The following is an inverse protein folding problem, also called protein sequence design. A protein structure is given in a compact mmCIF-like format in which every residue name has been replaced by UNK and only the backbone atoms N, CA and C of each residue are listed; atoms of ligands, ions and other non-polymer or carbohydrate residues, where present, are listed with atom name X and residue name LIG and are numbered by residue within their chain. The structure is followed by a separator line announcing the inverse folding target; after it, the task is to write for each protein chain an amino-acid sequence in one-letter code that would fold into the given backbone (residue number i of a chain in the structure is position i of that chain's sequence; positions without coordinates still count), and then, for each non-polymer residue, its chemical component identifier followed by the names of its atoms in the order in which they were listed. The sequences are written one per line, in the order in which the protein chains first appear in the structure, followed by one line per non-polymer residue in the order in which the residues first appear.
data_IF_017345484949
#
_entry.id   IF_017345484949
#
_cell.length_a   1.000
_cell.length_b   1.000
_cell.length_c   1.000
_cell.angle_alpha   90.00
_cell.angle_beta   90.00
_cell.angle_gamma   90.00
#
_symmetry.space_group_name_H-M   'P 1'
#
loop_
_entity.id
_entity.type
_entity.pdbx_description
1 polymer ?
#
# COMPACT_ATOMS: atom_id res chain seq x y z
N UNK A 1 -51.19 -12.08 -40.30
CA UNK A 1 -50.39 -13.32 -39.84
C UNK A 1 -49.76 -12.92 -38.56
N UNK A 2 -50.52 -13.40 -37.48
CA UNK A 2 -50.03 -12.91 -35.77
C UNK A 2 -49.13 -13.91 -35.47
N UNK A 3 -48.09 -13.80 -35.56
CA UNK A 3 -47.03 -14.59 -34.95
C UNK A 3 -46.78 -14.38 -33.23
N UNK A 4 -47.18 -15.13 -32.42
CA UNK A 4 -48.02 -15.01 -30.91
C UNK A 4 -46.77 -14.92 -29.67
N UNK A 5 -46.84 -13.70 -29.23
CA UNK A 5 -46.37 -13.17 -27.96
C UNK A 5 -46.19 -13.58 -27.04
N UNK A 6 -46.72 -15.08 -27.18
CA UNK A 6 -45.88 -16.15 -26.39
C UNK A 6 -44.88 -16.69 -26.51
N UNK A 7 -43.83 -16.90 -27.55
CA UNK A 7 -42.61 -17.67 -27.73
C UNK A 7 -41.50 -17.19 -27.22
N UNK A 8 -41.54 -15.75 -26.67
CA UNK A 8 -40.16 -15.21 -26.66
C UNK A 8 -39.95 -15.73 -25.25
N UNK A 9 -41.06 -15.78 -24.30
CA UNK A 9 -40.85 -16.54 -22.63
C UNK A 9 -40.12 -17.88 -22.86
N UNK A 10 -41.15 -18.82 -23.48
CA UNK A 10 -40.89 -19.93 -23.38
C UNK A 10 -39.24 -20.33 -24.21
N UNK A 11 -38.67 -19.37 -24.92
CA UNK A 11 -37.58 -19.66 -25.71
C UNK A 11 -36.00 -18.98 -24.02
N UNK A 12 -37.13 -18.50 -23.51
CA UNK A 12 -35.88 -18.15 -22.27
C UNK A 12 -36.04 -19.14 -21.18
N UNK A 13 -36.60 -20.17 -20.76
CA UNK A 13 -37.11 -20.79 -20.12
C UNK A 13 -36.46 -21.91 -20.77
N UNK A 14 -36.41 -22.23 -21.20
CA UNK A 14 -35.51 -23.66 -22.53
C UNK A 14 -34.27 -23.11 -22.15
N UNK A 15 -33.54 -22.04 -22.32
CA UNK A 15 -32.31 -21.15 -22.44
C UNK A 15 -31.48 -21.26 -21.15
N UNK A 16 -32.41 -21.23 -19.71
CA UNK A 16 -32.03 -21.50 -18.66
C UNK A 16 -31.98 -22.86 -17.88
N UNK A 17 -32.97 -23.81 -18.16
CA UNK A 17 -32.80 -25.27 -18.09
C UNK A 17 -31.26 -25.89 -18.65
N UNK A 18 -31.45 -25.55 -20.19
CA UNK A 18 -30.19 -25.99 -20.52
C UNK A 18 -28.71 -25.97 -20.01
N UNK A 19 -28.87 -24.57 -19.91
CA UNK A 19 -28.25 -23.69 -18.76
C UNK A 19 -27.86 -24.13 -17.15
N UNK A 20 -28.54 -24.59 -16.77
CA UNK A 20 -28.28 -25.52 -15.43
C UNK A 20 -28.18 -26.73 -15.76
N UNK A 21 -28.68 -27.41 -16.87
CA UNK A 21 -28.14 -28.94 -17.20
C UNK A 21 -26.74 -28.76 -17.26
N UNK A 22 -25.89 -28.13 -18.11
CA UNK A 22 -24.49 -27.74 -18.52
C UNK A 22 -23.88 -27.41 -17.65
N UNK A 23 -23.92 -26.54 -16.49
CA UNK A 23 -23.17 -26.27 -15.15
C UNK A 23 -23.71 -27.63 -13.87
N UNK A 24 -24.72 -28.13 -14.12
CA UNK A 24 -24.72 -29.36 -13.18
C UNK A 24 -23.89 -30.48 -13.52
N UNK A 25 -23.49 -30.81 -15.29
CA UNK A 25 -22.95 -31.78 -15.27
C UNK A 25 -21.50 -31.68 -15.21
N UNK A 26 -20.71 -30.47 -15.55
CA UNK A 26 -19.84 -30.04 -15.44
C UNK A 26 -19.45 -30.24 -13.90
N UNK A 27 -20.15 -29.60 -13.12
CA UNK A 27 -19.90 -29.76 -11.56
C UNK A 27 -19.65 -31.21 -11.43
N UNK A 28 -20.65 -32.17 -11.87
CA UNK A 28 -20.14 -33.82 -11.47
C UNK A 28 -19.22 -34.41 -11.97
N UNK A 29 -18.73 -34.18 -13.01
CA UNK A 29 -16.87 -33.89 -13.94
C UNK A 29 -15.47 -34.05 -12.71
N UNK A 30 -15.94 -32.71 -11.91
CA UNK A 30 -15.05 -31.85 -10.64
C UNK A 30 -15.61 -32.97 -9.53
N UNK A 31 -16.72 -33.60 -9.31
CA UNK A 31 -15.92 -34.85 -7.97
C UNK A 31 -15.66 -36.20 -8.16
N UNK A 32 -15.09 -36.35 -9.16
CA UNK A 32 -14.20 -37.58 -9.79
C UNK A 32 -13.10 -37.46 -10.63
N UNK A 33 -12.10 -36.10 -9.92
CA UNK A 33 -10.94 -35.92 -9.65
C UNK A 33 -10.31 -36.92 -8.67
N UNK A 34 -9.56 -37.95 -9.14
CA UNK A 34 -8.79 -38.27 -7.26
C UNK A 34 -7.84 -37.39 -7.30
N UNK A 35 -7.98 -36.97 -6.00
CA UNK A 35 -6.93 -36.33 -5.15
C UNK A 35 -5.32 -37.29 -4.80
N UNK A 36 -4.65 -36.40 -5.21
CA UNK A 36 -3.14 -36.83 -4.84
C UNK A 36 -2.45 -36.50 -3.45
N UNK A 37 -3.08 -36.44 -2.68
CA UNK A 37 -2.35 -36.80 -1.12
C UNK A 37 -1.22 -36.92 -0.64
N UNK A 38 -0.23 -35.75 -0.79
CA UNK A 38 0.64 -36.24 0.01
C UNK A 38 0.96 -35.56 1.01
N UNK A 39 0.31 -35.82 2.42
CA UNK A 39 0.01 -34.61 3.32
C UNK A 39 1.18 -35.45 4.38
N UNK A 40 2.27 -35.14 4.50
CA UNK A 40 3.54 -35.46 5.92
C UNK A 40 2.30 -34.59 6.95
N UNK A 41 2.61 -35.85 7.91
CA UNK A 41 1.78 -35.93 9.14
C UNK A 41 1.81 -34.91 10.58
N UNK A 42 1.16 -33.98 10.84
CA UNK A 42 1.35 -33.92 11.97
C UNK A 42 0.52 -34.73 13.35
N UNK A 43 0.75 -34.73 13.97
CA UNK A 43 -0.12 -35.16 15.56
C UNK A 43 0.31 -34.30 16.57
N UNK A 44 -0.60 -34.08 17.81
CA UNK A 44 -0.60 -32.84 18.82
C UNK A 44 -0.84 -33.67 19.67
N UNK A 45 0.55 -33.40 20.81
CA UNK A 45 -0.42 -33.20 22.49
C UNK A 45 -0.46 -34.14 23.24
N UNK A 46 -0.28 -34.37 24.84
CA UNK A 46 1.17 -33.94 25.35
C UNK A 46 1.70 -34.34 26.37
N UNK A 47 2.52 -33.94 27.49
CA UNK A 47 3.19 -34.50 28.58
C UNK A 47 2.94 -35.34 29.45
N UNK A 48 3.62 -36.83 30.26
CA UNK A 48 4.40 -36.21 31.33
C UNK A 48 5.89 -37.07 31.42
N UNK A 49 6.91 -36.28 31.46
CA UNK A 49 8.33 -36.53 32.67
C UNK A 49 8.34 -38.49 32.43
N UNK A 50 9.48 -38.55 31.70
CA UNK A 50 10.56 -39.51 32.98
C UNK A 50 12.02 -39.51 32.25
N UNK A 51 12.78 -39.51 33.10
CA UNK A 51 14.67 -39.73 32.93
C UNK A 51 15.08 -40.57 31.84
N UNK A 52 15.39 -40.16 30.81
CA UNK A 52 16.69 -41.06 30.53
C UNK A 52 17.80 -39.98 29.21
N UNK A 53 18.31 -40.21 29.78
CA UNK A 53 20.08 -39.83 29.02
C UNK A 53 20.40 -40.58 27.59
N UNK A 54 20.11 -39.64 26.84
CA UNK A 54 20.87 -40.23 24.95
C UNK A 54 21.71 -38.73 24.99
N UNK A 55 22.82 -39.03 25.22
CA UNK A 55 23.68 -38.69 23.76
C UNK A 55 23.50 -39.02 22.29
N UNK A 56 23.16 -38.15 21.22
CA UNK A 56 22.94 -38.56 20.37
C UNK A 56 23.94 -37.14 19.61
N UNK A 57 25.11 -37.05 19.12
CA UNK A 57 25.38 -36.40 18.68
C UNK A 57 25.20 -37.13 17.28
N UNK A 58 24.60 -35.99 16.57
CA UNK A 58 23.63 -36.55 15.20
C UNK A 58 23.89 -35.45 14.67
N UNK A 59 24.59 -34.52 14.21
CA UNK A 59 24.65 -33.38 13.35
C UNK A 59 24.45 -33.66 11.83
N UNK A 60 23.17 -33.68 11.56
CA UNK A 60 22.52 -33.74 10.17
C UNK A 60 23.02 -32.02 9.48
N UNK A 61 24.08 -32.70 8.67
CA UNK A 61 25.05 -32.03 7.64
C UNK A 61 24.11 -32.24 6.53
N UNK A 62 23.03 -30.80 6.58
CA UNK A 62 22.39 -30.79 5.29
C UNK A 62 23.05 -29.81 4.42
N UNK A 63 23.09 -30.14 3.02
CA UNK A 63 24.42 -29.58 2.56
C UNK A 63 23.67 -28.11 2.33
N UNK A 64 24.91 -27.14 2.31
CA UNK A 64 24.76 -26.04 2.23
C UNK A 64 24.12 -25.98 0.64
N UNK A 65 22.70 -25.62 0.48
CA UNK A 65 22.03 -25.48 -0.30
C UNK A 65 22.89 -23.89 -1.54
N UNK A 66 23.41 -24.13 -2.01
CA UNK A 66 24.13 -22.68 -2.96
C UNK A 66 22.82 -21.91 -2.94
N UNK A 67 22.65 -20.93 -2.67
CA UNK A 67 21.58 -19.84 -2.94
C UNK A 67 21.85 -19.93 -4.72
N UNK A 68 20.66 -20.05 -5.44
CA UNK A 68 20.69 -19.45 -6.85
C UNK A 68 21.01 -17.98 -7.23
N UNK A 69 20.96 -16.88 -5.83
CA UNK A 69 21.70 -15.49 -6.35
C UNK A 69 22.19 -15.22 -4.94
N UNK A 70 23.20 -14.50 -4.88
CA UNK A 70 24.07 -13.94 -3.56
C UNK A 70 22.90 -13.10 -3.25
N UNK A 71 22.77 -13.04 -2.09
CA UNK A 71 21.94 -12.06 -1.01
C UNK A 71 22.23 -10.23 -1.73
N UNK A 72 21.64 -9.46 -1.52
CA UNK A 72 22.49 -8.51 -1.74
C UNK A 72 22.72 -7.46 -0.64
N UNK A 73 23.76 -6.92 -0.55
CA UNK A 73 24.00 -6.41 0.91
C UNK A 73 23.82 -5.01 1.06
N UNK A 74 22.75 -4.80 1.60
CA UNK A 74 22.02 -3.59 2.18
C UNK A 74 22.55 -2.27 3.13
N UNK A 75 23.46 -1.53 2.57
CA UNK A 75 24.39 -0.91 3.46
C UNK A 75 23.45 0.16 3.95
N UNK A 76 23.85 1.14 4.83
CA UNK A 76 23.08 2.62 5.52
C UNK A 76 23.89 3.46 3.83
N UNK A 77 23.10 4.56 3.23
CA UNK A 77 23.59 5.08 2.28
C UNK A 77 24.45 6.31 3.17
N UNK A 78 25.11 7.14 2.52
CA UNK A 78 26.08 8.43 3.19
C UNK A 78 24.95 9.33 2.50
N UNK A 79 24.45 10.35 3.40
CA UNK A 79 23.98 11.93 2.63
C UNK A 79 24.42 12.42 2.12
N UNK A 80 24.43 13.19 0.57
CA UNK A 80 25.41 14.68 0.90
C UNK A 80 25.11 15.58 1.36
N UNK A 81 26.52 16.65 1.81
CA UNK A 81 26.53 17.61 2.65
C UNK A 81 25.30 18.60 2.43
N UNK A 82 25.20 19.06 3.53
CA UNK A 82 23.75 20.38 3.44
C UNK A 82 24.21 21.05 2.19
N UNK A 83 23.17 21.72 1.30
CA UNK A 83 22.95 22.72 0.51
C UNK A 83 23.52 21.40 -0.73
N UNK A 84 23.82 20.23 -0.63
CA UNK A 84 23.68 19.68 -2.09
C UNK A 84 22.48 19.46 -2.24
N UNK A 85 22.82 19.39 -4.00
CA UNK A 85 21.59 18.89 -5.23
C UNK A 85 21.53 17.44 -5.07
N UNK A 86 19.74 16.95 -4.98
CA UNK A 86 19.48 15.58 -5.28
C UNK A 86 19.17 15.54 -6.86
N UNK A 87 19.75 14.51 -7.45
CA UNK A 87 18.96 14.44 -8.91
C UNK A 87 17.75 13.34 -8.69
N UNK A 88 16.32 13.86 -8.88
CA UNK A 88 15.25 13.34 -8.50
C UNK A 88 14.50 12.93 -9.76
N UNK A 89 14.00 11.89 -10.16
CA UNK A 89 13.00 11.29 -10.79
C UNK A 89 12.00 10.66 -10.30
N UNK A 90 10.42 10.93 -11.06
CA UNK A 90 8.98 10.58 -10.61
C UNK A 90 8.64 9.72 -11.65
N UNK A 91 8.35 8.31 -11.41
CA UNK A 91 7.88 7.38 -12.19
C UNK A 91 6.50 6.91 -11.62
N UNK A 92 5.78 7.39 -13.08
CA UNK A 92 4.33 7.05 -12.69
C UNK A 92 3.48 6.64 -13.84
N UNK A 93 2.89 5.50 -13.55
CA UNK A 93 2.01 5.02 -14.82
C UNK A 93 1.39 5.85 -15.20
N UNK A 94 1.00 5.54 -16.35
CA UNK A 94 -0.53 6.45 -16.97
C UNK A 94 -1.46 5.23 -17.51
N UNK A 95 -2.77 5.62 -17.53
CA UNK A 95 -3.75 4.71 -18.05
C UNK A 95 -4.76 5.97 -18.71
N UNK A 96 -5.49 5.75 -20.21
CA UNK A 96 -5.83 6.40 -20.70
C UNK A 96 -6.10 8.14 -20.41
N UNK A 97 -7.15 8.48 -19.76
CA UNK A 97 -7.00 10.04 -19.38
C UNK A 97 -6.82 10.25 -18.32
N UNK A 98 -5.79 9.57 -17.45
CA UNK A 98 -5.53 10.22 -16.61
C UNK A 98 -4.48 11.41 -16.36
N UNK A 99 -4.71 12.49 -15.60
CA UNK A 99 -3.73 13.68 -15.44
C UNK A 99 -2.50 13.64 -15.12
N UNK A 100 -1.53 13.59 -15.54
CA UNK A 100 -0.01 13.72 -14.96
C UNK A 100 0.45 14.83 -15.45
N UNK A 101 -0.33 16.26 -16.35
CA UNK A 101 0.58 17.31 -16.28
C UNK A 101 0.69 18.23 -15.36
N UNK A 102 0.52 17.74 -13.97
CA UNK A 102 0.57 18.66 -12.24
C UNK A 102 1.89 18.36 -11.78
N UNK A 103 2.89 17.53 -12.46
CA UNK A 103 4.33 16.96 -11.84
C UNK A 103 5.04 18.18 -12.37
N UNK A 104 4.49 18.41 -13.61
CA UNK A 104 5.36 19.78 -14.49
C UNK A 104 5.43 20.79 -13.92
N UNK A 105 4.31 21.19 -13.13
CA UNK A 105 3.85 22.60 -12.57
C UNK A 105 4.36 22.80 -10.73
N UNK A 106 3.78 21.69 -10.32
CA UNK A 106 3.99 21.59 -9.08
C UNK A 106 5.24 21.00 -8.31
N UNK A 107 6.10 20.44 -9.26
CA UNK A 107 7.15 19.51 -9.00
C UNK A 107 8.37 19.83 -10.03
N UNK A 108 8.99 21.27 -9.79
CA UNK A 108 9.37 21.45 -11.29
C UNK A 108 11.31 21.09 -10.71
N UNK A 109 11.33 20.58 -9.56
CA UNK A 109 12.47 19.70 -8.97
C UNK A 109 12.85 18.42 -9.60
N UNK A 110 11.63 17.92 -10.10
CA UNK A 110 11.52 16.65 -10.25
C UNK A 110 11.14 16.06 -11.72
N UNK A 111 12.20 15.26 -12.14
CA UNK A 111 12.34 14.54 -13.87
C UNK A 111 10.86 13.50 -13.73
N UNK A 112 9.88 13.83 -14.17
CA UNK A 112 8.94 13.11 -14.81
C UNK A 112 9.42 11.94 -15.65
N UNK A 113 8.85 10.95 -15.48
CA UNK A 113 9.30 9.56 -16.12
C UNK A 113 7.78 8.67 -16.62
N UNK A 114 7.35 9.89 -16.75
CA UNK A 114 5.05 9.11 -16.95
C UNK A 114 5.23 7.61 -18.30
N UNK A 115 5.06 6.87 -18.20
CA UNK A 115 5.04 5.33 -18.93
C UNK A 115 3.04 4.88 -19.37
N UNK A 116 3.45 5.61 -20.43
CA UNK A 116 1.96 5.58 -21.14
C UNK A 116 1.36 3.42 -20.83
N UNK A 117 0.30 3.11 -20.34
CA UNK A 117 0.55 1.81 -20.06
C UNK A 117 -0.75 1.24 -21.26
N UNK A 118 -1.46 1.60 -21.88
CA UNK A 118 -2.19 1.23 -23.28
C UNK A 118 -1.53 1.70 -24.22
N UNK A 119 -0.84 2.84 -24.64
CA UNK A 119 -0.42 2.66 -25.99
C UNK A 119 1.52 2.42 -26.17
N UNK A 120 1.89 1.45 -26.82
CA UNK A 120 3.10 1.22 -26.96
C UNK A 120 3.90 1.96 -27.93
N UNK A 121 3.19 3.04 -28.52
CA UNK A 121 3.68 3.60 -29.35
C UNK A 121 4.49 4.72 -28.63
N UNK A 122 4.28 5.56 -27.58
CA UNK A 122 4.37 6.30 -26.62
C UNK A 122 5.93 6.13 -26.25
N UNK A 123 6.94 7.34 -25.93
CA UNK A 123 8.03 7.39 -26.03
C UNK A 123 8.69 5.91 -24.23
N UNK A 124 7.94 6.60 -23.56
CA UNK A 124 7.89 5.42 -22.19
C UNK A 124 6.78 4.44 -22.25
N UNK A 125 6.72 3.17 -22.29
CA UNK A 125 5.32 2.23 -22.47
C UNK A 125 6.30 0.86 -21.69
N UNK A 126 5.83 0.44 -20.69
CA UNK A 126 5.89 -1.34 -20.53
C UNK A 126 6.06 -2.14 -21.62
N UNK A 127 6.56 -3.23 -21.77
CA UNK A 127 6.51 -4.26 -22.93
C UNK A 127 5.06 -4.96 -23.01
N UNK A 128 4.55 -4.88 -21.63
CA UNK A 128 3.05 -5.17 -21.52
C UNK A 128 2.03 -4.44 -20.80
N UNK A 129 0.97 -4.05 -20.98
CA UNK A 129 0.04 -4.10 -19.63
C UNK A 129 -0.36 -5.17 -18.76
N UNK A 130 0.12 -5.31 -17.87
CA UNK A 130 -0.03 -6.80 -16.83
C UNK A 130 0.41 -6.35 -15.25
N UNK A 131 -0.29 -6.54 -14.32
CA UNK A 131 0.34 -6.55 -12.89
C UNK A 131 0.55 -5.00 -12.64
N UNK A 132 -0.29 -4.06 -13.34
CA UNK A 132 -0.67 -3.06 -12.68
C UNK A 132 0.72 -1.94 -13.07
N UNK A 133 1.15 -1.12 -11.80
CA UNK A 133 2.04 -0.10 -11.98
C UNK A 133 3.53 -1.12 -11.82
N UNK A 134 3.42 -2.41 -11.37
CA UNK A 134 4.81 -3.51 -10.71
C UNK A 134 5.38 -3.26 -12.61
N UNK A 135 5.21 -3.57 -13.84
CA UNK A 135 5.22 -3.77 -14.55
C UNK A 135 6.18 -2.12 -15.25
N UNK A 136 5.49 -1.37 -14.57
CA UNK A 136 6.42 0.05 -14.98
C UNK A 136 7.17 0.40 -14.26
N UNK A 137 7.40 -0.11 -13.02
CA UNK A 137 8.13 0.44 -11.78
C UNK A 137 9.34 -0.80 -12.57
N UNK A 138 9.01 -1.96 -12.56
CA UNK A 138 10.46 -2.70 -13.16
C UNK A 138 11.08 -2.70 -14.13
N UNK A 139 10.25 -1.87 -15.53
CA UNK A 139 10.61 -1.33 -16.90
C UNK A 139 11.55 -0.10 -16.07
N UNK A 140 10.93 0.54 -15.45
CA UNK A 140 12.06 1.94 -15.49
C UNK A 140 13.43 1.51 -14.65
N UNK A 141 13.51 0.43 -14.02
CA UNK A 141 14.74 0.05 -13.58
C UNK A 141 15.62 -0.43 -14.13
N UNK A 142 14.57 -1.20 -15.01
CA UNK A 142 15.76 -1.84 -15.65
C UNK A 142 15.97 -1.24 -17.06
N UNK A 143 15.57 -0.49 -17.68
CA UNK A 143 15.77 0.77 -18.99
C UNK A 143 16.74 1.65 -18.63
N UNK A 144 16.88 1.95 -17.29
CA UNK A 144 18.15 3.33 -16.51
C UNK A 144 18.50 2.58 -15.66
N UNK A 145 18.97 1.48 -15.01
CA UNK A 145 19.79 0.63 -14.72
C UNK A 145 21.07 1.52 -14.47
N UNK A 146 21.71 1.61 -15.63
CA UNK A 146 23.18 2.44 -15.77
C UNK A 146 23.23 3.93 -15.61
N UNK A 147 22.10 4.49 -15.36
CA UNK A 147 22.12 5.88 -15.23
C UNK A 147 20.98 6.70 -14.51
N UNK A 148 20.22 5.53 -13.55
CA UNK A 148 19.41 6.21 -12.55
C UNK A 148 19.81 7.74 -11.47
N UNK A 149 19.06 8.26 -11.53
CA UNK A 149 18.95 9.48 -10.94
C UNK A 149 19.89 9.11 -9.36
N UNK A 150 19.58 10.29 -8.66
CA UNK A 150 20.28 10.13 -6.59
C UNK A 150 18.97 9.59 -6.28
N UNK A 151 17.55 9.77 -6.55
CA UNK A 151 16.26 9.54 -5.59
C UNK A 151 15.07 9.26 -7.12
N UNK A 152 14.36 8.07 -6.73
CA UNK A 152 13.69 7.89 -7.19
C UNK A 152 12.69 7.48 -6.73
N UNK A 153 11.27 8.16 -7.12
CA UNK A 153 9.75 8.02 -6.11
C UNK A 153 9.09 7.11 -7.36
N UNK A 154 8.43 6.19 -6.80
CA UNK A 154 7.36 5.70 -7.53
C UNK A 154 6.34 5.67 -6.97
N UNK A 155 4.99 5.88 -8.19
CA UNK A 155 4.14 6.57 -7.33
C UNK A 155 2.99 6.31 -8.42
N UNK A 156 1.62 6.40 -7.92
CA UNK A 156 0.43 6.28 -8.98
C UNK A 156 -0.13 7.95 -9.50
N UNK A 157 -0.58 8.12 -10.70
CA UNK A 157 -0.62 9.36 -11.11
C UNK A 157 -1.33 10.26 -10.71
N UNK A 158 -2.45 9.66 -9.74
CA UNK A 158 -3.30 11.26 -9.07
C UNK A 158 -2.53 12.40 -8.23
N UNK A 159 -2.71 13.53 -8.51
CA UNK A 159 -2.14 14.44 -7.76
C UNK A 159 -2.65 14.54 -6.27
N UNK A 160 -4.28 14.25 -6.28
CA UNK A 160 -5.19 13.89 -5.43
C UNK A 160 -5.76 12.63 -5.03
N UNK A 161 -5.59 11.76 -4.09
CA UNK A 161 -6.05 10.56 -3.99
C UNK A 161 -6.15 10.42 -2.24
N UNK A 162 -7.16 9.41 -1.96
CA UNK A 162 -7.39 8.64 -0.62
C UNK A 162 -6.40 7.92 -0.39
N UNK A 163 -5.00 7.63 -1.33
CA UNK A 163 -4.03 6.50 -0.51
C UNK A 163 -3.10 7.72 -0.24
N UNK A 164 -2.47 8.66 -0.69
CA UNK A 164 -2.02 10.13 -0.16
C UNK A 164 -2.19 9.93 1.07
N UNK A 165 -1.13 10.72 1.66
CA UNK A 165 -1.50 10.76 3.65
C UNK A 165 -2.56 12.23 3.74
N UNK A 166 -3.44 11.91 4.78
CA UNK A 166 -4.56 12.75 4.88
C UNK A 166 -3.51 14.48 5.52
N UNK A 167 -2.11 14.30 6.43
CA UNK A 167 -1.51 15.50 6.92
C UNK A 167 -1.25 16.64 5.60
N UNK A 168 -1.28 16.05 4.45
CA UNK A 168 -0.97 16.41 3.01
C UNK A 168 -1.98 16.87 2.38
N UNK A 169 -3.45 16.15 3.35
CA UNK A 169 -4.78 16.91 2.14
C UNK A 169 -4.96 15.91 1.15
N UNK A 170 -4.21 14.49 1.07
CA UNK A 170 -4.16 13.59 0.18
C UNK A 170 -3.53 14.53 -1.16
N UNK A 171 -2.73 14.99 -1.11
CA UNK A 171 -1.99 16.18 -2.16
C UNK A 171 -0.26 15.38 -2.11
N UNK A 172 -0.12 14.66 -3.39
CA UNK A 172 1.54 14.37 -3.41
C UNK A 172 2.16 14.80 -3.68
N UNK A 173 1.67 16.44 -4.39
CA UNK A 173 2.87 17.34 -4.50
C UNK A 173 3.56 17.44 -3.50
N UNK A 174 2.67 17.85 -2.81
CA UNK A 174 3.14 17.93 -0.97
C UNK A 174 3.86 17.14 -0.51
N UNK A 175 3.56 16.23 -0.38
CA UNK A 175 4.54 15.06 -0.07
C UNK A 175 5.89 15.09 -1.02
N UNK A 176 6.39 15.04 -2.06
CA UNK A 176 7.13 14.83 -2.56
C UNK A 176 7.81 16.34 -2.68
N UNK A 177 7.65 17.45 -2.34
CA UNK A 177 8.26 19.04 -2.00
C UNK A 177 8.97 18.66 -0.52
N UNK A 178 7.96 17.79 0.50
CA UNK A 178 8.56 17.70 1.54
C UNK A 178 9.29 16.55 2.07
N UNK A 179 9.27 15.58 0.95
CA UNK A 179 10.45 14.44 1.48
C UNK A 179 12.23 14.81 1.01
N UNK A 180 12.65 14.31 2.20
CA UNK A 180 13.99 14.27 2.48
C UNK A 180 14.85 13.53 2.13
N UNK A 181 15.25 14.10 1.28
CA UNK A 181 16.39 13.34 -0.30
C UNK A 181 17.36 12.11 0.99
N UNK A 182 17.54 12.67 2.31
CA UNK A 182 19.04 12.47 2.95
C UNK A 182 18.50 11.03 3.79
N UNK A 183 17.19 11.44 4.22
CA UNK A 183 16.50 10.20 4.89
C UNK A 183 16.62 9.06 3.78
N UNK A 184 16.20 9.19 2.80
CA UNK A 184 15.69 8.27 1.50
C UNK A 184 16.88 7.37 1.46
N UNK A 185 18.41 8.67 1.04
CA UNK A 185 19.79 8.01 1.09
C UNK A 185 19.95 6.90 2.42
N UNK A 186 19.98 7.75 3.66
CA UNK A 186 20.49 6.60 4.22
C UNK A 186 20.00 5.24 4.98
N UNK A 187 18.17 5.34 4.75
CA UNK A 187 17.37 4.04 4.64
C UNK A 187 17.89 3.22 3.48
N UNK A 188 17.90 4.22 2.54
CA UNK A 188 18.06 3.07 1.08
C UNK A 188 16.61 3.22 0.60
N UNK A 189 15.83 3.24 1.24
CA UNK A 189 13.84 2.82 0.91
C UNK A 189 13.27 3.39 1.97
N UNK A 190 12.57 4.04 1.50
CA UNK A 190 10.83 4.55 2.01
C UNK A 190 9.81 4.52 1.43
N UNK A 191 8.30 4.29 2.34
CA UNK A 191 7.05 4.24 1.84
C UNK A 191 7.24 5.57 1.55
N UNK A 192 6.23 5.59 1.14
CA UNK A 192 5.75 7.33 1.02
C UNK A 192 4.64 7.73 1.63
N UNK A 193 3.46 6.52 1.93
CA UNK A 193 2.98 6.89 3.36
C UNK A 193 3.34 6.52 5.09
N UNK A 194 3.12 7.24 5.72
CA UNK A 194 3.52 7.08 6.89
C UNK A 194 2.60 6.73 7.80
N UNK A 195 0.75 6.69 7.47
CA UNK A 195 -0.47 6.25 8.13
C UNK A 195 -0.05 4.40 7.71
N UNK A 196 -0.10 3.63 8.94
CA UNK A 196 -0.05 2.08 9.68
C UNK A 196 -1.20 1.59 8.63
N UNK A 197 -2.75 2.08 8.23
CA UNK A 197 -3.76 1.29 7.98
C UNK A 197 -3.63 1.72 6.33
N UNK A 198 -3.87 0.67 5.70
CA UNK A 198 -3.57 -0.73 6.02
C UNK A 198 -2.00 -0.95 5.75
N UNK A 199 -2.13 -2.06 6.27
CA UNK A 199 -0.57 -2.75 6.09
C UNK A 199 0.21 -3.08 7.09
N UNK A 200 0.27 -2.45 8.22
CA UNK A 200 0.99 -2.49 9.49
C UNK A 200 0.31 -2.40 10.66
N UNK A 201 0.72 -3.27 11.75
CA UNK A 201 1.54 -3.84 12.02
C UNK A 201 1.78 -5.55 11.02
N UNK A 202 0.71 -6.02 11.02
CA UNK A 202 0.29 -7.10 10.94
C UNK A 202 -0.72 -7.34 9.80
N UNK A 203 -0.31 -7.66 8.71
CA UNK A 203 -1.07 -7.47 7.48
C UNK A 203 -1.40 -8.90 6.80
N UNK A 204 -0.45 -9.44 6.22
CA UNK A 204 -0.40 -10.36 4.93
C UNK A 204 0.28 -11.46 5.81
N UNK A 205 -0.49 -12.54 5.97
CA UNK A 205 -0.01 -13.82 6.28
C UNK A 205 0.49 -15.02 5.17
N UNK A 206 1.18 -15.22 4.61
CA UNK A 206 1.58 -16.52 3.99
C UNK A 206 1.41 -17.26 3.82
N UNK A 207 0.79 -18.17 4.97
CA UNK A 207 0.39 -19.31 5.32
C UNK A 207 -1.26 -19.39 5.28
N UNK A 208 -2.18 -18.19 4.77
CA UNK A 208 -2.96 -18.47 5.22
C UNK A 208 -4.09 -19.18 4.62
N UNK A 209 -5.25 -20.02 4.62
CA UNK A 209 -5.97 -20.62 3.72
C UNK A 209 -7.19 -20.37 3.97
N UNK A 210 -7.95 -19.00 4.54
CA UNK A 210 -9.09 -18.76 4.27
C UNK A 210 -8.96 -17.43 3.41
N UNK A 211 -9.97 -17.46 2.57
CA UNK A 211 -10.33 -16.10 2.09
C UNK A 211 -10.57 -15.01 2.76
N UNK A 212 -9.85 -13.84 2.71
CA UNK A 212 -10.56 -12.40 3.27
C UNK A 212 -10.92 -11.36 1.90
N UNK A 213 -11.89 -10.69 2.23
CA UNK A 213 -12.77 -10.14 0.76
C UNK A 213 -11.52 -9.23 1.23
N UNK A 214 -10.39 -8.47 2.32
CA UNK A 214 -10.16 -7.20 1.80
C UNK A 214 -8.30 -7.70 1.50
N UNK A 215 -8.37 -8.98 1.43
CA UNK A 215 -6.52 -9.39 1.54
C UNK A 215 -6.32 -10.63 0.31
N UNK A 216 -7.33 -10.69 -0.83
CA UNK A 216 -7.72 -11.64 -2.07
C UNK A 216 -6.55 -12.30 -2.05
N UNK A 217 -5.43 -11.66 -2.34
CA UNK A 217 -3.93 -12.05 -2.75
C UNK A 217 -3.31 -13.20 -1.66
N UNK A 218 -3.91 -12.73 -0.13
CA UNK A 218 -3.20 -13.66 0.70
C UNK A 218 -3.13 -15.22 0.54
N UNK A 219 -3.68 -15.77 0.22
CA UNK A 219 -4.26 -17.07 -0.02
C UNK A 219 -3.26 -17.84 -1.19
N UNK A 220 -2.50 -16.53 -1.96
CA UNK A 220 -1.74 -16.82 -3.42
C UNK A 220 -0.50 -16.63 -3.05
N UNK A 221 0.23 -15.80 -1.90
CA UNK A 221 1.51 -15.90 -1.24
C UNK A 221 2.30 -16.65 -1.23
N UNK A 222 2.26 -17.67 -0.46
CA UNK A 222 2.86 -18.62 -0.57
C UNK A 222 3.71 -19.22 -1.55
N UNK A 223 2.64 -19.70 -2.56
CA UNK A 223 2.68 -19.84 -3.63
C UNK A 223 3.77 -18.96 -4.43
N UNK A 224 3.42 -18.02 -5.09
CA UNK A 224 4.12 -16.82 -5.33
C UNK A 224 5.56 -16.47 -4.87
N UNK A 225 5.14 -16.23 -3.29
CA UNK A 225 6.57 -16.30 -2.43
C UNK A 225 7.78 -17.72 -3.24
N UNK A 226 7.25 -18.74 -3.01
CA UNK A 226 8.18 -19.48 -3.67
C UNK A 226 8.96 -19.62 -5.17
N UNK A 227 7.67 -18.50 -5.94
CA UNK A 227 8.40 -18.46 -7.62
C UNK A 227 9.12 -17.20 -7.61
N UNK A 228 8.54 -15.86 -6.52
CA UNK A 228 9.83 -15.04 -7.05
C UNK A 228 11.18 -14.79 -5.87
N UNK A 229 11.09 -15.26 -4.67
CA UNK A 229 12.34 -15.86 -3.82
C UNK A 229 12.63 -16.83 -3.38
N UNK A 230 12.92 -17.67 -4.34
CA UNK A 230 12.94 -19.37 -4.69
C UNK A 230 13.88 -19.94 -3.23
N UNK A 231 14.64 -19.23 -2.86
CA UNK A 231 15.68 -19.42 -1.59
C UNK A 231 15.63 -18.79 -0.71
N UNK A 232 14.63 -18.28 -0.14
CA UNK A 232 14.30 -17.08 1.26
C UNK A 232 13.22 -18.12 1.72
N UNK A 233 12.99 -18.56 2.80
CA UNK A 233 12.01 -19.64 3.64
C UNK A 233 10.26 -18.18 3.39
N UNK A 234 9.41 -19.00 3.68
CA UNK A 234 8.24 -17.80 3.43
C UNK A 234 8.08 -17.15 4.49
N UNK A 235 7.87 -15.94 4.55
CA UNK A 235 8.04 -15.08 6.04
C UNK A 235 6.35 -15.60 6.56
N UNK A 236 6.43 -15.39 8.28
CA UNK A 236 4.94 -15.44 8.83
C UNK A 236 3.99 -14.30 7.80
N UNK A 237 4.55 -13.16 8.47
CA UNK A 237 4.52 -11.90 7.85
C UNK A 237 4.64 -11.14 7.24
N UNK A 238 4.32 -10.76 6.05
CA UNK A 238 4.38 -9.14 5.73
C UNK A 238 3.58 -8.15 5.64
N UNK A 239 4.89 -6.66 6.19
CA UNK A 239 3.54 -5.85 6.70
C UNK A 239 4.50 -4.96 6.02
N UNK A 240 3.98 -3.64 5.70
CA UNK A 240 3.97 -2.43 5.39
C UNK A 240 3.11 -1.35 5.30
N UNK A 241 3.39 -0.13 5.22
CA UNK A 241 2.20 1.19 4.84
C UNK A 241 1.87 0.71 3.28
N UNK A 242 0.53 0.45 3.09
CA UNK A 242 -0.20 0.23 1.38
C UNK A 242 0.48 1.09 0.36
N UNK A 243 0.12 0.64 -0.74
CA UNK A 243 -0.18 1.02 -1.72
C UNK A 243 0.55 1.33 -2.92
N UNK A 244 1.80 1.16 -3.10
CA UNK A 244 3.38 0.23 -3.40
C UNK A 244 3.50 1.86 -3.81
N UNK A 245 3.48 2.75 -3.11
CA UNK A 245 4.16 4.07 -3.34
C UNK A 245 4.71 4.25 -2.56
N UNK A 246 6.32 4.31 -3.08
CA UNK A 246 7.94 4.34 -2.82
C UNK A 246 9.12 5.05 -3.20
N UNK A 247 10.01 5.60 -2.70
CA UNK A 247 10.98 6.07 -2.85
C UNK A 247 12.00 5.38 -2.12
N UNK A 248 13.46 5.31 -3.47
CA UNK A 248 14.28 4.56 -3.28
C UNK A 248 15.47 5.35 -4.01
N UNK A 249 17.28 5.13 -3.02
CA UNK A 249 17.93 5.63 -3.11
C UNK A 249 18.37 5.04 -4.54
N UNK A 250 19.43 5.78 -5.71
CA UNK A 250 20.13 5.16 -6.62
C UNK A 250 20.78 3.90 -6.15
N UNK A 251 22.24 4.21 -4.67
CA UNK A 251 22.93 2.95 -4.15
C UNK A 251 21.84 1.92 -3.72
N UNK A 252 20.71 1.86 -3.49
CA UNK A 252 19.55 0.79 -2.99
C UNK A 252 19.49 0.04 -4.22
N UNK A 253 18.88 0.71 -5.02
CA UNK A 253 18.48 -0.09 -6.51
C UNK A 253 19.84 -0.85 -7.05
N UNK A 254 21.50 -0.26 -7.12
CA UNK A 254 22.48 -1.14 -7.53
C UNK A 254 22.73 -1.98 -6.65
N UNK A 255 22.65 -1.66 -5.36
CA UNK A 255 22.94 -2.91 -4.89
C UNK A 255 22.16 -4.23 -5.28
N UNK A 256 21.43 -3.97 -5.99
CA UNK A 256 20.14 -5.50 -6.64
C UNK A 256 20.95 -5.37 -7.61
N UNK A 257 21.38 -6.75 -8.36
CA UNK A 257 22.11 -7.24 -9.61
C UNK A 257 20.75 -6.55 -10.54
N UNK A 258 21.31 -5.93 -11.68
CA UNK A 258 19.70 -5.95 -12.99
C UNK A 258 18.89 -7.07 -13.06
N UNK A 259 19.88 -8.14 -13.13
CA UNK A 259 19.32 -9.48 -13.86
C UNK A 259 18.08 -9.65 -12.86
N UNK A 260 18.01 -9.66 -11.57
CA UNK A 260 17.18 -9.76 -10.41
C UNK A 260 15.35 -8.86 -10.80
N UNK A 261 15.66 -8.12 -11.34
CA UNK A 261 14.49 -6.93 -11.69
C UNK A 261 14.76 -7.62 -12.80
N UNK A 262 14.82 -7.83 -14.32
CA UNK A 262 14.75 -8.43 -14.76
C UNK A 262 13.66 -9.76 -14.64
N UNK A 263 14.21 -10.78 -13.73
CA UNK A 263 13.45 -11.98 -13.13
C UNK A 263 12.12 -11.27 -12.48
N UNK A 264 11.81 -10.60 -11.68
CA UNK A 264 10.67 -10.07 -11.67
C UNK A 264 9.92 -9.81 -12.38
N UNK A 265 10.10 -9.02 -13.29
CA UNK A 265 9.77 -8.77 -14.30
C UNK A 265 9.06 -9.87 -15.43
N UNK A 266 10.02 -10.84 -15.49
CA UNK A 266 9.74 -12.19 -16.64
C UNK A 266 8.51 -12.95 -15.71
N UNK A 267 8.83 -13.02 -13.89
CA UNK A 267 7.28 -13.34 -13.40
C UNK A 267 6.17 -12.75 -13.31
N UNK A 268 6.02 -11.25 -13.17
CA UNK A 268 4.86 -10.68 -14.03
C UNK A 268 4.15 -10.86 -15.29
N UNK A 269 5.17 -11.00 -16.22
CA UNK A 269 4.82 -11.06 -17.37
C UNK A 269 3.99 -12.79 -17.98
N UNK A 270 4.86 -13.86 -16.92
CA UNK A 270 4.45 -14.87 -17.11
C UNK A 270 3.48 -15.78 -16.07
N UNK A 271 3.15 -15.10 -15.04
CA UNK A 271 2.12 -15.90 -14.04
C UNK A 271 0.83 -15.34 -14.67
N UNK A 272 0.11 -16.59 -14.18
CA UNK A 272 -1.26 -16.79 -14.87
C UNK A 272 -2.46 -16.36 -13.91
N UNK A 273 -1.67 -15.64 -12.90
CA UNK A 273 -2.57 -14.41 -12.19
C UNK A 273 -3.02 -13.44 -12.77
N UNK A 274 -4.45 -13.31 -12.12
CA UNK A 274 -5.14 -11.75 -13.01
C UNK A 274 -4.23 -10.48 -12.15
N UNK A 275 -4.24 -9.60 -13.09
CA UNK A 275 -3.47 -8.19 -13.12
C UNK A 275 -3.67 -7.69 -11.43
N UNK A 276 -4.97 -7.91 -10.75
CA UNK A 276 -5.29 -7.39 -9.66
C UNK A 276 -4.25 -8.09 -8.82
N UNK A 277 -4.43 -9.41 -8.81
CA UNK A 277 -3.47 -10.19 -8.00
C UNK A 277 -2.33 -9.93 -7.57
N UNK A 278 -1.92 -10.14 -9.36
CA UNK A 278 -0.24 -10.24 -9.35
C UNK A 278 0.16 -8.72 -8.66
N UNK A 279 -0.62 -7.30 -8.97
CA UNK A 279 -0.43 -6.36 -8.19
C UNK A 279 -0.39 -6.52 -7.16
N UNK A 280 -1.08 -6.65 -6.71
CA UNK A 280 -1.70 -6.66 -5.11
C UNK A 280 -0.53 -7.38 -4.35
N UNK A 281 -0.27 -8.42 -4.76
CA UNK A 281 0.99 -9.11 -3.80
C UNK A 281 1.95 -7.80 -3.93
N UNK A 282 2.51 -7.82 -5.19
CA UNK A 282 3.40 -6.68 -5.16
C UNK A 282 3.82 -5.37 -4.26
N UNK A 283 2.53 -5.01 -4.33
CA UNK A 283 2.19 -3.84 -3.28
C UNK A 283 3.06 -4.02 -1.57
N UNK A 284 2.82 -5.07 -1.62
CA UNK A 284 3.87 -5.77 0.36
C UNK A 284 5.37 -6.63 -0.39
N UNK A 285 6.02 -6.47 -1.50
CA UNK A 285 7.37 -7.30 -1.50
C UNK A 285 8.27 -5.81 -1.74
N UNK A 286 8.17 -4.82 -2.06
CA UNK A 286 8.83 -3.89 -2.72
C UNK A 286 9.95 -3.37 -1.20
N UNK A 287 9.38 -3.24 -0.19
CA UNK A 287 10.08 -3.29 1.09
C UNK A 287 11.06 -4.99 1.08
N UNK A 288 10.54 -5.69 1.05
CA UNK A 288 11.40 -7.19 1.02
C UNK A 288 12.52 -6.72 -0.35
N UNK A 289 12.13 -6.83 -1.27
CA UNK A 289 13.66 -6.00 -2.32
C UNK A 289 14.47 -5.06 -1.95
N UNK A 290 14.14 -3.73 -1.40
CA UNK A 290 15.01 -3.26 -0.96
C UNK A 290 15.50 -2.88 0.22
N UNK A 291 15.20 -3.86 1.04
CA UNK A 291 15.20 -3.77 2.74
C UNK A 291 15.92 -5.53 2.80
N UNK A 292 15.37 -6.40 2.43
CA UNK A 292 15.66 -7.91 2.54
C UNK A 292 14.38 -7.85 4.07
N UNK A 293 13.70 -7.23 4.53
CA UNK A 293 12.89 -7.48 5.34
C UNK A 293 12.07 -7.65 5.46
N UNK A 294 11.12 -8.33 5.95
CA UNK A 294 9.51 -9.02 5.63
C UNK A 294 8.37 -8.08 6.28
N UNK A 295 9.19 -6.85 7.31
CA UNK A 295 7.99 -6.08 8.23
C UNK A 295 9.12 -4.61 7.90
N UNK A 296 8.05 -3.43 7.47
CA UNK A 296 8.35 -2.24 7.45
C UNK A 296 7.51 -1.44 8.02
N UNK A 297 7.01 -1.16 9.31
CA UNK A 297 6.53 -0.25 10.10
C UNK A 297 7.12 0.68 11.15
N UNK A 298 7.97 1.43 10.22
CA UNK A 298 8.36 2.46 11.15
C UNK A 298 7.17 3.43 11.94
N UNK A 299 7.19 3.67 13.08
CA UNK A 299 6.79 4.70 13.74
C UNK A 299 6.23 6.03 13.46
N UNK A 300 4.96 6.30 12.99
CA UNK A 300 3.91 7.22 12.29
C UNK A 300 5.11 8.52 12.54
N UNK A 301 4.89 8.57 13.61
CA UNK A 301 5.49 10.18 14.31
C UNK A 301 7.46 10.76 13.49
N UNK A 302 8.07 9.31 13.41
CA UNK A 302 9.03 9.54 13.16
C UNK A 302 9.17 9.15 11.75
N UNK A 303 8.08 8.95 10.89
CA UNK A 303 8.21 8.52 8.95
C UNK A 303 7.83 10.14 9.20
N UNK A 304 6.79 11.25 9.49
CA UNK A 304 6.37 12.54 9.34
C UNK A 304 7.65 13.43 9.39
N UNK A 305 8.47 12.92 11.00
CA UNK A 305 9.36 14.19 11.10
C UNK A 305 10.55 13.77 10.16
N UNK A 306 11.66 12.78 10.09
CA UNK A 306 12.82 12.64 9.61
C UNK A 306 12.35 12.75 8.09
N UNK A 307 11.07 12.02 7.60
CA UNK A 307 10.39 11.91 6.56
C UNK A 307 10.08 13.39 5.45
N UNK A 308 9.18 14.14 6.16
CA UNK A 308 8.84 15.74 5.62
C UNK A 308 9.33 16.74 6.54
N UNK A 309 9.91 16.52 7.67
CA UNK A 309 9.94 17.30 8.54
C UNK A 309 8.71 18.21 9.29
N UNK A 310 7.68 17.17 9.78
CA UNK A 310 6.48 17.27 10.73
C UNK A 310 6.94 16.70 12.16
N UNK A 311 7.43 16.81 12.89
CA UNK A 311 7.67 16.52 14.35
C UNK A 311 6.98 17.11 15.01
N UNK A 312 6.28 15.76 15.93
CA UNK A 312 5.49 15.55 17.12
C UNK A 312 6.01 15.92 18.48
N UNK A 313 7.56 15.99 18.94
CA UNK A 313 7.88 15.82 20.27
C UNK A 313 7.69 14.77 20.73
N UNK A 314 7.66 13.38 20.18
CA UNK A 314 7.85 12.04 19.99
C UNK A 314 6.39 11.43 19.87
N UNK A 315 6.32 10.22 20.38
CA UNK A 315 5.05 9.74 20.00
C UNK A 315 3.91 10.22 20.83
N UNK A 316 3.41 10.97 21.72
CA UNK A 316 2.69 11.53 22.92
C UNK A 316 1.86 12.51 21.79
N UNK A 317 3.08 13.55 21.34
CA UNK A 317 2.13 14.62 20.84
C UNK A 317 1.65 13.75 19.74
N UNK A 318 2.17 13.30 18.54
CA UNK A 318 1.70 12.79 17.46
C UNK A 318 0.35 11.62 17.81
N UNK A 319 0.11 11.42 19.32
CA UNK A 319 -0.91 10.63 19.49
C UNK A 319 -2.45 11.83 19.52
N UNK A 320 -1.85 12.74 20.72
CA UNK A 320 -2.73 13.76 20.29
C UNK A 320 -3.31 14.53 19.23
N UNK A 321 -2.47 14.43 18.29
CA UNK A 321 -2.82 15.06 16.55
C UNK A 321 -3.64 14.49 16.45
N UNK A 322 -3.38 12.89 16.02
CA UNK A 322 -4.43 11.99 15.99
C UNK A 322 -5.75 11.59 16.47
N UNK A 323 -5.70 12.06 17.73
CA UNK A 323 -7.13 12.10 18.81
C UNK A 323 -7.81 13.40 17.89
N UNK A 324 -7.04 14.72 18.27
CA UNK A 324 -8.06 15.90 17.42
C UNK A 324 -8.71 15.66 15.97
N UNK A 325 -7.98 14.69 15.47
CA UNK A 325 -8.36 14.44 13.95
C UNK A 325 -9.60 12.91 14.25
N UNK A 326 -8.97 12.09 15.05
CA UNK A 326 -10.39 11.11 15.19
C UNK A 326 -12.03 12.28 16.19
N UNK A 327 -11.61 13.21 16.66
CA UNK A 327 -12.74 13.72 17.68
C UNK A 327 -13.35 14.61 16.36
N UNK A 328 -12.33 15.60 15.07
CA UNK A 328 -13.58 16.21 14.77
C UNK A 328 -14.11 15.38 13.58
N UNK A 329 -13.68 14.12 13.08
CA UNK A 329 -14.38 13.04 12.34
C UNK A 329 -15.55 12.80 13.10
N UNK A 330 -15.85 12.69 14.08
CA UNK A 330 -16.66 11.94 15.08
C UNK A 330 -17.82 13.45 14.66
N UNK A 331 -17.50 14.22 15.11
CA UNK A 331 -18.33 15.41 14.84
C UNK A 331 -18.76 15.67 13.52
N UNK A 332 -17.98 15.54 12.34
CA UNK A 332 -18.13 15.85 10.93
C UNK A 332 -19.28 14.54 10.66
N UNK A 333 -18.85 13.54 10.79
CA UNK A 333 -20.07 12.44 10.66
C UNK A 333 -21.57 12.52 11.57
N UNK A 334 -21.23 12.81 12.69
CA UNK A 334 -22.48 13.35 13.61
C UNK A 334 -23.05 14.76 12.84
N UNK A 335 -22.70 15.75 12.47
CA UNK A 335 -23.04 17.04 11.68
C UNK A 335 -23.65 16.47 9.97
N UNK A 336 -23.19 15.45 9.43
CA UNK A 336 -23.92 14.90 8.31
C UNK A 336 -24.78 14.26 8.57
N UNK A 337 -24.97 13.48 9.37
CA UNK A 337 -26.21 12.36 9.94
C UNK A 337 -26.98 13.60 10.47
N UNK A 338 -27.06 14.19 11.15
CA UNK A 338 -28.04 15.62 11.25
C UNK A 338 -28.94 16.26 10.02
N UNK A 339 -27.69 16.39 9.04
CA UNK A 339 -28.39 17.01 8.17
C UNK A 339 -29.24 16.36 7.30
N UNK A 340 -28.78 15.00 6.98
CA UNK A 340 -29.60 14.22 6.61
C UNK A 340 -30.73 13.54 6.93
N UNK A 341 -30.76 13.73 8.15
CA UNK A 341 -32.59 13.85 8.82
C UNK A 341 -33.24 15.13 9.10
N UNK A 342 -32.25 16.45 9.17
CA UNK A 342 -33.20 17.15 8.46
C UNK A 342 -33.82 17.65 7.30
N UNK A 343 -33.08 16.83 6.24
CA UNK A 343 -33.29 16.71 5.04
C UNK A 343 -34.79 16.04 4.62
N UNK A 344 -34.47 14.57 5.25
CA UNK A 344 -35.62 13.90 5.15
C UNK A 344 -36.70 14.22 5.71
N UNK A 345 -36.58 15.39 7.32
CA UNK A 345 -38.06 15.62 7.30
C UNK A 345 -38.72 16.72 6.36
N UNK A 346 -37.69 17.26 5.81
CA UNK A 346 -38.41 18.65 4.68
C UNK A 346 -38.71 18.02 3.65
N UNK A 347 -38.43 16.67 3.05
CA UNK A 347 -38.68 15.98 1.86
C UNK A 347 -40.23 15.74 2.36
N UNK A 348 -40.38 15.07 3.54
CA UNK A 348 -41.65 14.18 3.91
C UNK A 348 -42.59 15.58 4.19
N UNK A 349 -41.99 16.43 4.52
CA UNK A 349 -43.21 18.06 5.13
C UNK A 349 -43.64 18.20 3.69
N UNK A 350 -42.57 18.35 2.49
CA UNK A 350 -43.26 18.51 1.06
C UNK A 350 -44.35 18.07 0.44
N UNK A 351 -43.35 16.35 0.38
CA UNK A 351 -44.36 15.22 -0.27
C UNK A 351 -45.73 15.32 0.23
N UNK A 352 -45.99 15.81 1.38
CA UNK A 352 -47.14 15.55 2.43
C UNK A 352 -47.62 14.36 2.84
N UNK A 353 -46.73 13.16 3.18
CA UNK A 353 -46.83 12.03 3.76
C UNK A 353 -46.42 12.27 5.51
N UNK A 354 -45.98 13.62 5.66
CA UNK A 354 -45.87 13.12 7.37
C UNK A 354 -46.86 13.28 7.53
N UNK A 355 -46.96 12.23 8.38
CA UNK A 355 -48.28 11.84 9.80
C UNK A 355 -47.51 11.33 10.86
N UNK A 356 -48.72 10.89 11.81
CA UNK A 356 -48.48 9.92 13.03
C UNK A 356 -47.62 8.65 12.99
N UNK A 357 -48.10 7.95 11.81
CA UNK A 357 -47.16 7.23 11.78
C UNK A 357 -45.49 6.84 10.67
N UNK A 358 -45.11 8.04 10.89
CA UNK A 358 -43.74 8.66 10.10
C UNK A 358 -42.84 8.36 11.47
N UNK A 359 -42.04 7.34 11.50
CA UNK A 359 -41.00 6.90 12.71
C UNK A 359 -40.10 8.24 11.51
N UNK A 360 -39.99 9.18 12.03
CA UNK A 360 -38.80 10.33 11.99
C UNK A 360 -38.72 10.76 13.34
N UNK A 361 -37.34 10.65 13.83
CA UNK A 361 -36.44 11.31 14.95
C UNK A 361 -36.16 12.85 14.44
N UNK A 362 -37.27 13.48 15.36
CA UNK A 362 -36.83 15.17 14.86
C UNK A 362 -35.33 15.64 15.19
N UNK A 363 -33.96 16.18 14.44
CA UNK A 363 -33.18 16.44 15.02
C UNK A 363 -33.07 17.41 16.05
N UNK A 364 -32.29 18.21 17.26
CA UNK A 364 -32.33 18.60 18.20
C UNK A 364 -32.09 20.00 17.56
N UNK A 365 -33.47 21.25 17.78
CA UNK A 365 -32.64 22.91 16.72
C UNK A 365 -31.41 23.20 17.22
N UNK A 366 -30.57 23.91 16.62
CA UNK A 366 -29.30 24.37 17.16
C UNK A 366 -28.31 23.46 16.96
N UNK A 367 -28.16 22.28 17.04
CA UNK A 367 -27.44 21.43 17.17
C UNK A 367 -26.36 21.49 16.26
N UNK A 368 -26.63 21.30 14.84
CA UNK A 368 -26.16 21.97 13.55
C UNK A 368 -25.20 22.86 14.03
N UNK A 369 -25.08 24.12 14.37
CA UNK A 369 -24.51 25.37 14.78
C UNK A 369 -23.39 25.11 15.77
N UNK A 370 -23.58 24.42 16.67
CA UNK A 370 -22.85 23.37 18.21
C UNK A 370 -21.78 22.66 17.77
N UNK A 371 -22.31 21.53 16.77
CA UNK A 371 -21.53 20.86 15.71
C UNK A 371 -20.24 21.64 15.03
N UNK A 372 -20.42 22.55 14.53
CA UNK A 372 -19.83 23.40 13.48
C UNK A 372 -18.80 24.47 14.35
N UNK A 373 -19.17 24.51 15.37
CA UNK A 373 -18.57 25.23 16.34
C UNK A 373 -17.35 24.16 16.72
N UNK A 374 -17.70 22.91 17.21
CA UNK A 374 -16.87 22.09 17.55
C UNK A 374 -16.00 21.59 16.95
N UNK A 375 -16.60 21.68 15.46
CA UNK A 375 -15.06 21.32 14.69
C UNK A 375 -14.36 22.40 13.93
N UNK A 376 -15.25 23.74 14.02
CA UNK A 376 -14.42 24.62 14.00
C UNK A 376 -12.96 24.72 15.07
N UNK A 377 -13.09 24.55 15.99
CA UNK A 377 -12.94 24.58 17.25
C UNK A 377 -11.57 24.06 17.09
N UNK A 378 -11.72 22.34 16.67
CA UNK A 378 -10.56 20.77 16.33
C UNK A 378 -9.82 21.48 15.45
N UNK A 379 -10.19 21.84 14.57
CA UNK A 379 -9.48 22.20 13.27
C UNK A 379 -8.29 23.39 13.06
N UNK A 380 -8.88 24.42 14.24
CA UNK A 380 -8.11 25.49 14.35
C UNK A 380 -6.57 24.77 15.40
N UNK A 381 -6.91 23.72 16.50
CA UNK A 381 -5.70 23.12 17.08
C UNK A 381 -4.74 22.29 16.15
N UNK A 382 -5.78 21.63 15.28
CA UNK A 382 -5.03 20.49 14.34
C UNK A 382 -3.74 21.69 13.66
N UNK A 383 -4.28 22.44 13.22
CA UNK A 383 -3.58 23.44 12.42
C UNK A 383 -2.22 24.05 13.25
N UNK A 384 -2.70 24.72 14.08
CA UNK A 384 -2.22 25.26 15.29
C UNK A 384 -0.92 24.34 15.52
N UNK A 385 -0.85 23.07 15.43
CA UNK A 385 -0.34 21.84 16.40
C UNK A 385 0.27 21.32 15.19
N UNK A 386 -0.30 21.31 13.65
CA UNK A 386 0.85 20.86 12.32
C UNK A 386 1.82 22.37 12.41
N UNK A 387 1.27 23.64 12.00
CA UNK A 387 1.98 24.64 12.13
C UNK A 387 3.62 24.92 12.86
N UNK A 388 3.52 24.14 14.22
CA UNK A 388 4.18 23.90 15.14
C UNK A 388 5.22 22.62 14.69
N UNK A 389 4.91 21.58 14.35
CA UNK A 389 5.29 20.25 14.10
C UNK A 389 6.39 20.84 12.84
N UNK A 390 5.67 21.47 12.38
CA UNK A 390 6.47 21.67 10.60
C UNK A 390 7.96 22.70 11.25
N UNK A 391 7.72 24.04 12.02
CA UNK A 391 8.54 24.80 11.62
C UNK A 391 9.46 23.98 13.07
N UNK A 392 9.11 23.23 13.86
CA UNK A 392 10.35 22.29 14.70
C UNK A 392 10.94 21.23 13.39
N UNK A 393 10.07 20.67 12.68
CA UNK A 393 11.05 19.95 11.51
C UNK A 393 11.99 20.56 10.76
N UNK A 394 12.10 21.90 10.66
CA UNK A 394 13.04 22.88 9.72
C UNK A 394 14.52 22.81 10.84
N UNK A 395 14.37 22.08 12.02
CA UNK A 395 15.38 21.97 12.76
C UNK A 395 16.22 20.69 12.44
N UNK A 396 17.28 19.92 11.52
CA UNK A 396 18.21 18.79 11.45
C UNK A 396 18.42 18.11 13.07
N UNK A 397 18.64 18.51 13.92
CA UNK A 397 19.09 18.07 15.53
C UNK A 397 17.36 17.60 15.99
N UNK A 398 15.89 18.55 15.45
CA UNK A 398 15.31 17.89 15.93
C UNK A 398 14.41 16.77 15.19
N UNK A 399 15.19 16.92 14.10
CA UNK A 399 14.90 15.72 13.22
C UNK A 399 15.49 14.34 13.64
N UNK A 400 17.26 14.69 14.09
CA UNK A 400 17.49 13.73 14.81
C UNK A 400 17.21 12.70 15.65
N UNK A 401 16.83 13.62 16.61
CA UNK A 401 16.41 13.01 18.08
C UNK A 401 15.15 12.37 17.81
N UNK A 402 14.13 12.96 17.07
CA UNK A 402 12.97 11.94 16.65
C UNK A 402 12.78 10.72 16.15
N UNK A 403 13.80 10.89 14.91
CA UNK A 403 14.16 9.09 14.58
C UNK A 403 15.51 8.70 15.61
N UNK A 404 16.07 9.39 16.49
CA UNK A 404 16.70 8.01 18.01
C UNK A 404 18.17 8.30 17.27
N UNK A 405 18.72 8.70 15.70
CA UNK A 405 20.09 9.21 15.24
C UNK A 405 20.22 10.25 15.93
N UNK A 406 22.45 9.82 16.20
CA UNK A 406 23.05 10.79 16.78
C UNK A 406 22.99 11.82 15.42
N UNK A 407 23.25 12.70 16.02
CA UNK A 407 23.28 14.21 15.43
C UNK A 407 24.93 14.82 16.28
N UNK A 408 25.62 15.97 15.55
CA UNK A 408 26.54 16.65 15.60
C UNK A 408 26.27 18.05 15.01
N UNK A 409 26.90 19.16 15.60
CA UNK A 409 26.84 20.14 15.07
C UNK A 409 27.58 20.47 13.20
N UNK A 410 26.76 20.78 12.41
CA UNK A 410 26.82 20.61 10.87
C UNK A 410 26.37 19.48 10.11
N UNK A 411 25.66 18.73 10.81
CA UNK A 411 24.89 17.63 10.03
C UNK A 411 23.50 18.08 9.78
N UNK A 412 23.31 17.77 8.45
CA UNK A 412 22.31 17.95 7.71
C UNK A 412 20.53 16.95 8.26
N UNK A 413 19.76 17.46 7.39
CA UNK A 413 18.45 16.75 7.60
C UNK A 413 18.59 15.08 7.51
#
# INVERSE_FOLDING_TARGET
MIFSRRAIPLLGVAFFIVFLYTVSNLSRQWRHMPQAVGLGDLVTTPFPTSSVYLNTTGMVDQPSRELYAPRPHYAPGVPKPPGSTYAKTLVVPQAGFEDTEWMRYELPEWQPAVYVVDDLSAPLHPPKNKGHEVIVYLSYIIDHYEKLPDIIAFMHSHQFAWHNDEIFNGNAAEMLQRLNPARVVREGYMNLRCIWAPGCPDWLHPGALQEDEHKQEETMLARSWGEIFPDNPIPQVLAQPCCAQFVVSRERILAIPKARFVYYRDWILRTELSDYISGRIWEYLWHVVFTGENVICPKEHVCYCDGYGICFEGEEGYDEFRRLHSEKGELEEDLKQWRGDAEAIEVERISGTLGEESHISVPDPGRDTELEEQISEKERLIDEMLRNATARGEDPKARALEAGRPWKEGDGF
#
